data_IF_266146634871
#
_entry.id   IF_266146634871
#
_cell.length_a   1.000
_cell.length_b   1.000
_cell.length_c   1.000
_cell.angle_alpha   90.00
_cell.angle_beta   90.00
_cell.angle_gamma   90.00
#
_symmetry.space_group_name_H-M   'P 1'
#
loop_
_entity.id
_entity.type
_entity.pdbx_description
1 polymer ?
#
# COMPACT_ATOMS: atom_id res chain seq x y z
N UNK A 1 -6.16 19.02 -0.08
CA UNK A 1 -6.80 18.45 -0.03
C UNK A 1 -6.02 17.36 0.99
N UNK A 2 -6.44 16.86 1.70
CA UNK A 2 -5.95 15.33 2.09
C UNK A 2 -6.49 14.54 1.48
N UNK A 3 -5.42 14.24 0.61
CA UNK A 3 -5.93 12.78 -0.26
C UNK A 3 -5.68 10.98 0.30
N UNK A 4 -6.98 10.58 0.80
CA UNK A 4 -7.11 9.46 1.66
C UNK A 4 -7.08 8.56 0.12
N UNK A 5 -6.03 8.26 0.26
CA UNK A 5 -5.66 6.89 -0.67
C UNK A 5 -5.98 5.79 0.13
N UNK A 6 -6.71 4.96 -0.25
CA UNK A 6 -7.24 3.45 0.50
C UNK A 6 -5.74 2.84 -0.47
N UNK A 7 -5.00 2.31 0.60
CA UNK A 7 -4.32 1.18 -0.71
C UNK A 7 -4.48 -0.24 -1.12
N UNK A 8 -4.22 -0.83 -2.07
CA UNK A 8 -4.94 -1.77 -2.76
C UNK A 8 -4.34 -3.46 -1.60
N UNK A 9 -3.00 -2.97 -0.97
CA UNK A 9 -2.65 -4.16 -0.34
C UNK A 9 -3.24 -4.29 0.80
N UNK A 10 -4.48 -3.20 1.50
CA UNK A 10 -5.42 -3.01 2.33
C UNK A 10 -6.50 -4.02 2.35
N UNK A 11 -7.12 -4.32 0.64
CA UNK A 11 -8.10 -4.47 0.33
C UNK A 11 -8.52 -6.02 1.34
N UNK A 12 -9.55 -6.48 0.90
CA UNK A 12 -9.95 -8.00 1.05
C UNK A 12 -9.46 -9.01 -0.14
N UNK A 13 -9.43 -8.76 -1.18
CA UNK A 13 -8.88 -9.45 -1.92
C UNK A 13 -7.15 -9.69 -1.92
N UNK A 14 -6.32 -8.59 -1.52
CA UNK A 14 -5.04 -8.43 -1.22
C UNK A 14 -4.68 -9.68 0.15
N UNK A 15 -5.54 -9.26 1.26
CA UNK A 15 -5.55 -10.49 2.05
C UNK A 15 -6.13 -12.13 1.80
N UNK A 16 -6.92 -12.42 1.09
CA UNK A 16 -7.37 -13.63 0.52
C UNK A 16 -5.79 -14.10 -0.52
N UNK A 17 -5.14 -12.70 -1.28
CA UNK A 17 -4.41 -13.27 -1.98
C UNK A 17 -2.96 -14.16 -1.15
N UNK A 18 -2.85 -13.03 -0.09
CA UNK A 18 -1.50 -13.21 1.05
C UNK A 18 -1.80 -14.47 1.64
N UNK A 19 -3.14 -15.09 2.35
CA UNK A 19 -3.32 -16.03 2.61
C UNK A 19 -3.16 -17.62 1.53
N UNK A 20 -3.22 -17.08 0.24
CA UNK A 20 -3.39 -18.25 -0.52
C UNK A 20 -1.44 -18.66 -0.74
N UNK A 21 -0.87 -17.60 -0.16
CA UNK A 21 0.46 -17.62 -0.14
C UNK A 21 1.04 -18.14 0.70
N UNK A 22 -0.06 -18.25 1.40
CA UNK A 22 0.73 -18.98 3.19
C UNK A 22 0.91 -17.61 4.34
N UNK A 23 0.80 -16.50 3.85
CA UNK A 23 0.28 -15.94 5.13
C UNK A 23 -1.03 -15.61 5.85
N UNK A 24 -0.79 -15.61 7.33
CA UNK A 24 -1.87 -15.46 8.21
C UNK A 24 -2.14 -13.99 8.57
N UNK A 25 -3.20 -13.49 8.34
CA UNK A 25 -3.90 -12.24 8.52
C UNK A 25 -4.81 -12.06 10.41
N UNK A 26 -4.59 -10.92 10.88
CA UNK A 26 -5.28 -10.31 11.86
C UNK A 26 -5.83 -9.10 11.29
N UNK A 27 -7.13 -8.28 11.68
CA UNK A 27 -7.57 -7.30 11.38
C UNK A 27 -7.72 -6.24 12.62
N UNK A 28 -7.29 -4.99 12.69
CA UNK A 28 -7.75 -4.55 14.18
C UNK A 28 -9.16 -4.20 14.00
N UNK A 29 -9.97 -3.35 14.87
CA UNK A 29 -11.06 -3.01 14.79
C UNK A 29 -11.69 -1.56 13.84
N UNK A 30 -10.57 -0.94 13.74
CA UNK A 30 -10.16 0.25 12.46
C UNK A 30 -10.18 -0.60 10.81
N UNK A 31 -10.17 -1.81 10.68
CA UNK A 31 -10.35 -2.23 9.64
C UNK A 31 -8.72 -2.15 9.07
N UNK A 32 -7.47 -2.17 9.84
CA UNK A 32 -5.85 -2.10 9.88
C UNK A 32 -5.44 -3.86 9.31
N UNK A 33 -5.32 -4.46 8.19
CA UNK A 33 -4.60 -5.57 8.33
C UNK A 33 -3.45 -6.02 8.62
N UNK A 34 -2.98 -6.51 9.56
CA UNK A 34 -2.10 -7.46 10.35
C UNK A 34 -1.86 -8.95 9.61
N UNK A 35 -0.96 -8.73 8.25
CA UNK A 35 -0.33 -9.64 7.77
C UNK A 35 0.96 -10.17 8.46
N UNK A 36 1.10 -11.58 8.16
CA UNK A 36 2.37 -12.11 9.25
C UNK A 36 2.51 -13.40 8.58
N UNK A 37 3.81 -13.92 8.82
CA UNK A 37 4.42 -15.56 8.07
C UNK A 37 5.32 -16.19 9.35
N UNK A 38 5.25 -17.07 9.89
CA UNK A 38 5.79 -18.08 10.34
C UNK A 38 7.00 -18.55 9.19
N UNK A 39 7.88 -17.98 9.78
CA UNK A 39 9.62 -19.20 9.06
C UNK A 39 10.09 -19.68 10.33
N UNK A 40 11.25 -20.76 10.16
CA UNK A 40 12.22 -21.55 10.75
C UNK A 40 12.95 -20.68 12.20
N UNK A 41 13.32 -19.23 11.63
CA UNK A 41 13.81 -18.51 12.48
C UNK A 41 13.03 -17.44 13.51
N UNK A 42 11.62 -17.53 13.28
CA UNK A 42 10.64 -16.73 13.49
C UNK A 42 9.70 -16.09 13.03
N UNK A 43 8.75 -15.44 13.37
CA UNK A 43 7.38 -14.85 12.91
C UNK A 43 8.41 -13.43 12.37
N UNK A 44 7.31 -13.43 11.01
CA UNK A 44 7.85 -11.78 10.54
C UNK A 44 6.27 -10.76 10.44
N UNK A 45 6.19 -9.84 10.06
CA UNK A 45 5.00 -8.65 10.20
C UNK A 45 5.05 -7.53 9.51
N UNK A 46 4.02 -7.62 8.17
CA UNK A 46 4.37 -6.38 7.51
C UNK A 46 3.27 -5.95 6.94
N UNK A 47 3.00 -4.09 7.66
CA UNK A 47 1.81 -3.62 7.54
C UNK A 47 2.41 -2.66 6.38
N UNK A 48 1.41 -3.21 5.41
CA UNK A 48 1.73 -1.87 3.90
C UNK A 48 1.28 -1.08 3.79
N UNK A 49 1.35 0.16 4.22
CA UNK A 49 0.41 1.28 3.79
C UNK A 49 -0.87 1.35 4.44
N UNK A 50 -1.04 1.34 5.58
CA UNK A 50 -2.41 1.39 6.29
C UNK A 50 -2.95 2.71 6.30
N UNK A 51 -4.37 2.79 6.26
CA UNK A 51 -4.95 4.47 6.88
C UNK A 51 -4.28 4.37 8.13
N UNK A 52 -4.24 5.58 8.36
CA UNK A 52 -3.82 6.47 9.32
C UNK A 52 -3.81 5.72 11.11
N UNK A 53 -3.12 4.83 11.44
CA UNK A 53 -2.64 3.97 12.77
C UNK A 53 -3.07 4.99 13.84
N UNK A 54 -4.34 4.44 14.49
CA UNK A 54 -4.32 5.03 16.25
C UNK A 54 -3.44 4.62 17.28
N UNK A 55 -3.56 4.90 18.21
CA UNK A 55 -2.57 4.43 19.50
C UNK A 55 -3.55 2.78 19.80
N UNK A 56 -4.70 2.70 19.20
CA UNK A 56 -5.42 1.77 20.02
C UNK A 56 -5.13 0.58 18.77
N UNK A 57 -5.34 0.71 17.68
CA UNK A 57 -4.58 0.06 16.54
C UNK A 57 -2.80 -0.58 16.65
N UNK A 58 -2.00 0.42 17.32
CA UNK A 58 -0.69 -0.05 18.11
C UNK A 58 -0.79 -1.46 18.69
N UNK A 59 -1.83 -1.39 19.72
CA UNK A 59 -1.95 -1.93 20.85
C UNK A 59 -2.13 -3.61 20.23
N UNK A 60 -3.20 -3.68 19.06
CA UNK A 60 -3.73 -4.88 18.82
C UNK A 60 -2.72 -5.51 17.92
N UNK A 61 -2.13 -4.65 17.10
CA UNK A 61 -1.17 -4.98 16.31
C UNK A 61 0.36 -5.36 17.03
N UNK A 62 0.26 -4.69 18.01
CA UNK A 62 1.60 -5.73 19.61
C UNK A 62 0.98 -6.78 20.29
N UNK A 63 -0.13 -6.95 20.62
CA UNK A 63 -0.66 -8.58 20.97
C UNK A 63 -0.43 -8.95 19.75
N UNK A 64 -0.91 -8.84 18.88
CA UNK A 64 -0.85 -10.05 17.70
C UNK A 64 0.45 -10.49 17.73
N UNK A 65 1.13 -9.27 17.16
CA UNK A 65 3.13 -9.75 17.15
C UNK A 65 3.50 -10.41 18.48
N UNK A 66 3.30 -10.19 19.64
CA UNK A 66 3.61 -11.31 20.78
C UNK A 66 3.08 -12.18 21.06
N UNK A 67 1.82 -12.37 20.90
CA UNK A 67 0.64 -13.70 20.48
C UNK A 67 2.18 -14.85 19.22
N UNK A 68 1.92 -14.30 18.32
CA UNK A 68 2.90 -14.76 16.96
C UNK A 68 4.25 -14.94 17.21
N UNK A 69 5.18 -14.57 18.53
CA UNK A 69 6.48 -14.26 18.60
C UNK A 69 7.05 -13.70 17.51
N UNK A 70 6.70 -12.38 17.09
CA UNK A 70 7.45 -11.59 15.67
C UNK A 70 8.55 -11.93 16.30
N UNK A 71 9.40 -11.86 15.01
CA UNK A 71 11.35 -11.41 14.85
C UNK A 71 10.87 -9.62 15.22
N UNK A 72 10.37 -9.19 14.41
CA UNK A 72 10.15 -7.64 14.24
C UNK A 72 8.90 -7.48 13.42
N UNK A 73 8.30 -6.30 13.75
CA UNK A 73 7.13 -5.74 12.70
C UNK A 73 7.63 -4.73 12.11
N UNK A 74 7.51 -4.39 10.56
CA UNK A 74 7.55 -3.60 10.24
C UNK A 74 6.08 -2.56 9.24
N UNK A 75 6.18 -1.46 9.67
CA UNK A 75 5.08 -0.54 8.96
C UNK A 75 5.83 0.40 8.34
N UNK A 76 4.84 -0.04 7.21
CA UNK A 76 5.50 1.31 6.19
C UNK A 76 3.81 2.20 5.99
N UNK A 77 3.84 3.29 6.70
CA UNK A 77 2.77 4.05 7.00
C UNK A 77 2.31 5.31 5.55
N UNK A 78 0.90 4.54 5.69
CA UNK A 78 0.21 5.75 4.95
C UNK A 78 0.24 7.41 4.63
N UNK A 79 0.29 7.87 3.95
CA UNK A 79 0.19 9.46 3.45
C UNK A 79 -1.03 10.16 4.79
N UNK A 80 -0.04 10.96 5.16
CA UNK A 80 -0.67 11.77 6.18
C UNK A 80 -0.71 11.06 7.64
N UNK A 81 -0.09 9.91 7.78
CA UNK A 81 0.15 9.03 9.42
C UNK A 81 0.72 10.49 9.82
N UNK A 82 0.32 10.35 11.02
CA UNK A 82 1.27 11.43 12.71
C UNK A 82 2.55 10.31 12.82
N UNK A 83 3.99 10.84 12.77
CA UNK A 83 4.63 9.69 13.28
C UNK A 83 4.78 9.55 14.59
N UNK A 84 4.59 10.78 14.82
CA UNK A 84 4.82 11.43 16.73
C UNK A 84 4.21 9.53 16.85
N UNK A 85 2.80 9.31 16.59
CA UNK A 85 2.32 8.21 17.37
C UNK A 85 3.18 6.73 17.43
N UNK A 86 3.79 6.41 16.27
CA UNK A 86 4.73 5.31 15.89
C UNK A 86 5.93 5.80 16.99
N UNK A 87 6.72 6.49 16.91
CA UNK A 87 7.74 7.19 17.61
C UNK A 87 7.52 6.67 19.31
N UNK A 88 6.10 7.38 19.89
CA UNK A 88 5.58 7.31 21.28
C UNK A 88 5.62 5.79 22.11
N UNK A 89 5.34 4.90 20.47
CA UNK A 89 5.13 3.52 20.32
C UNK A 89 6.15 2.55 20.53
N UNK A 90 7.57 3.12 20.27
CA UNK A 90 8.95 2.86 20.52
C UNK A 90 9.35 1.81 19.34
N UNK A 91 8.28 2.73 17.55
CA UNK A 91 8.73 2.32 16.42
C UNK A 91 9.79 3.05 16.13
N UNK A 92 10.87 2.85 15.16
CA UNK A 92 11.96 3.12 15.11
C UNK A 92 12.23 3.59 13.39
N UNK A 93 12.17 4.78 13.02
CA UNK A 93 12.11 4.85 10.93
C UNK A 93 13.79 3.83 10.82
N UNK A 94 13.01 3.13 9.80
CA UNK A 94 13.99 1.84 8.89
C UNK A 94 14.41 2.68 7.64
N UNK A 95 15.60 2.26 7.32
CA UNK A 95 16.29 2.75 5.95
C UNK A 95 16.43 1.43 5.36
N UNK A 96 15.87 0.54 5.12
CA UNK A 96 15.25 0.00 4.49
C UNK A 96 13.92 -0.57 4.10
N UNK A 97 13.31 0.27 3.14
CA UNK A 97 12.00 0.21 2.50
C UNK A 97 11.28 -1.15 1.99
N UNK A 98 10.07 -1.91 1.95
CA UNK A 98 9.98 -2.67 1.44
C UNK A 98 9.12 -2.39 0.31
N UNK A 99 8.64 -1.12 0.25
CA UNK A 99 8.19 -0.23 -1.30
C UNK A 99 8.74 0.90 -1.91
N UNK A 100 8.38 1.04 -3.00
CA UNK A 100 8.62 2.35 -3.09
C UNK A 100 8.57 3.41 -2.28
N UNK A 101 9.43 4.41 -2.14
CA UNK A 101 9.26 5.43 -1.40
C UNK A 101 8.35 6.93 -1.51
N UNK A 102 8.65 6.61 -2.94
CA UNK A 102 7.70 7.90 -3.70
C UNK A 102 7.34 7.50 -5.22
N UNK A 103 6.21 7.75 -5.19
CA UNK A 103 5.24 7.70 -6.38
C UNK A 103 4.72 8.65 -6.98
N UNK A 104 4.26 8.66 -8.32
CA UNK A 104 3.30 9.70 -8.88
C UNK A 104 1.74 9.39 -9.26
N UNK A 105 1.33 10.49 -8.80
CA UNK A 105 -0.35 10.22 -8.93
C UNK A 105 -0.85 11.18 -9.98
N UNK A 106 -1.26 10.56 -10.85
CA UNK A 106 -2.27 11.40 -11.98
C UNK A 106 -3.57 11.43 -11.05
N UNK A 107 -4.57 12.43 -11.17
CA UNK A 107 -5.13 12.90 -10.70
C UNK A 107 -6.40 12.71 -12.08
N UNK A 108 -7.35 11.43 -11.75
CA UNK A 108 -8.38 11.18 -12.65
C UNK A 108 -9.64 11.55 -12.91
N UNK A 109 -9.51 12.39 -11.33
CA UNK A 109 -11.08 13.37 -11.63
C UNK A 109 -11.21 14.59 -12.55
N UNK A 110 -9.90 15.03 -13.36
CA UNK A 110 -10.10 15.99 -14.08
C UNK A 110 -10.33 15.61 -15.47
N UNK A 111 -10.92 16.48 -16.37
CA UNK A 111 -11.53 15.80 -17.94
C UNK A 111 -10.23 15.74 -18.46
N UNK A 112 -10.93 14.77 -19.39
CA UNK A 112 -10.10 14.21 -20.75
C UNK A 112 -8.89 15.15 -21.26
N UNK A 113 -9.84 16.42 -21.71
CA UNK A 113 -9.06 17.46 -22.68
C UNK A 113 -7.97 17.74 -21.33
N UNK A 114 -8.20 17.97 -20.05
CA UNK A 114 -7.19 19.11 -19.22
C UNK A 114 -6.17 17.82 -18.59
N UNK A 115 -6.18 16.69 -18.81
CA UNK A 115 -5.51 15.57 -18.67
C UNK A 115 -4.45 15.34 -19.68
N UNK A 116 -4.81 15.43 -21.11
CA UNK A 116 -4.60 15.87 -21.90
C UNK A 116 -3.29 16.76 -22.67
N UNK A 117 -3.67 17.85 -21.64
CA UNK A 117 -3.81 19.29 -22.38
C UNK A 117 -1.97 19.76 -21.08
N UNK A 118 -1.95 19.03 -19.71
CA UNK A 118 -0.86 18.78 -19.01
C UNK A 118 0.21 17.71 -19.37
N UNK A 119 0.04 16.46 -20.55
CA UNK A 119 0.76 16.19 -20.85
C UNK A 119 2.02 16.54 -21.38
N UNK A 120 3.49 16.39 -21.40
CA UNK A 120 4.35 16.94 -21.95
C UNK A 120 4.05 16.48 -23.47
N UNK A 121 4.72 17.62 -24.52
CA UNK A 121 5.08 17.32 -25.96
C UNK A 121 5.50 15.98 -25.99
N UNK A 122 6.56 15.23 -25.49
CA UNK A 122 7.08 14.26 -26.06
C UNK A 122 5.79 12.84 -25.74
N UNK A 123 5.40 13.18 -25.09
CA UNK A 123 4.19 11.94 -24.43
C UNK A 123 3.15 11.92 -25.05
N UNK A 124 2.73 13.69 -25.63
CA UNK A 124 1.29 13.87 -26.92
C UNK A 124 2.18 13.28 -28.26
N UNK A 125 3.02 13.39 -28.79
CA UNK A 125 3.80 13.31 -29.71
C UNK A 125 4.17 11.40 -29.81
N UNK A 126 3.40 10.87 -28.86
CA UNK A 126 4.23 8.96 -28.63
C UNK A 126 2.73 8.49 -29.00
N UNK A 127 1.85 9.51 -28.23
CA UNK A 127 0.20 8.92 -28.23
C UNK A 127 -0.37 8.94 -29.70
N UNK A 128 -0.18 10.51 -30.34
CA UNK A 128 -0.55 10.24 -31.63
C UNK A 128 0.13 9.60 -32.87
N UNK A 129 1.19 9.17 -32.18
CA UNK A 129 2.08 8.58 -33.29
C UNK A 129 1.58 6.85 -33.80
N UNK A 130 1.42 6.64 -32.30
CA UNK A 130 0.51 5.45 -32.09
C UNK A 130 -0.81 5.20 -32.52
N UNK A 131 -1.19 6.54 -32.66
CA UNK A 131 -2.95 6.46 -33.45
C UNK A 131 -2.60 6.07 -34.83
N UNK A 132 -1.79 7.22 -35.38
CA UNK A 132 -1.65 6.61 -36.69
C UNK A 132 -1.08 5.25 -37.30
N UNK A 133 -0.23 4.74 -36.20
CA UNK A 133 0.56 3.38 -37.20
C UNK A 133 -1.06 2.54 -36.33
N UNK A 134 -2.08 3.08 -36.08
CA UNK A 134 -3.53 2.15 -36.15
C UNK A 134 -3.16 0.60 -34.79
N UNK A 135 -2.14 1.56 -33.45
CA UNK A 135 -2.30 0.64 -32.53
C UNK A 135 -3.43 0.52 -32.23
N UNK A 136 -3.40 -0.75 -31.49
CA UNK A 136 -5.02 -1.03 -30.99
C UNK A 136 -4.97 -1.61 -29.50
N UNK A 137 -5.72 -1.13 -27.85
CA UNK A 137 -5.42 -1.65 -26.98
C UNK A 137 -7.00 -2.65 -26.63
N UNK A 138 -6.31 -3.94 -26.38
CA UNK A 138 -7.22 -4.81 -25.97
C UNK A 138 -7.35 -4.96 -24.19
N UNK A 139 -8.65 -4.92 -23.83
CA UNK A 139 -8.52 -5.53 -21.94
C UNK A 139 -8.87 -6.68 -21.76
N UNK A 140 -7.90 -7.29 -21.33
CA UNK A 140 -8.15 -8.75 -20.95
C UNK A 140 -8.57 -8.62 -19.57
N UNK A 141 -9.76 -9.22 -18.96
CA UNK A 141 -9.71 -9.89 -17.71
C UNK A 141 -9.43 -11.41 -17.43
N UNK A 142 -8.15 -11.77 -16.91
CA UNK A 142 -7.90 -12.81 -16.51
C UNK A 142 -8.65 -13.30 -15.40
N UNK A 143 -9.26 -14.39 -15.27
CA UNK A 143 -10.27 -14.97 -14.39
C UNK A 143 -9.18 -15.51 -13.19
#
# INVERSE_FOLDING_TARGET
>A
MKIDIQDIRQSQEWVQYLEFVGWNYKTTSNGINIPFIKSPIGTVTKIQRPKNLSIEDLKIIEEVCKKNRALFVKIEPGLGQNLRILEKAGYKKSYIPLLPPTTIFIDLTQEEKQLWDRLSNSAKYSINRANREGVVVEAFKNP
#
